data_IF_188028970948
#
_entry.id   IF_188028970948
#
_cell.length_a   1.000
_cell.length_b   1.000
_cell.length_c   1.000
_cell.angle_alpha   90.00
_cell.angle_beta   90.00
_cell.angle_gamma   90.00
#
_symmetry.space_group_name_H-M   'P 1'
#
loop_
_entity.id
_entity.type
_entity.pdbx_description
1 polymer ?
#
# COMPACT_ATOMS: atom_id res chain seq x y z
N UNK A 1 -33.13 -28.68 -7.27
CA UNK A 1 -32.57 -27.95 -8.11
C UNK A 1 -31.49 -26.95 -7.11
N UNK A 2 -30.44 -27.31 -6.91
CA UNK A 2 -29.60 -26.72 -5.67
C UNK A 2 -27.84 -26.35 -6.18
N UNK A 3 -28.61 -24.92 -6.50
CA UNK A 3 -27.57 -24.00 -6.29
C UNK A 3 -25.95 -24.23 -7.09
N UNK A 4 -25.52 -24.21 -8.21
CA UNK A 4 -24.49 -24.15 -8.59
C UNK A 4 -23.97 -22.32 -8.29
N UNK A 5 -23.87 -22.15 -7.84
CA UNK A 5 -23.32 -20.38 -7.45
C UNK A 5 -22.56 -19.90 -6.41
N UNK A 6 -22.22 -21.05 -5.39
CA UNK A 6 -21.16 -21.00 -4.61
C UNK A 6 -19.80 -21.40 -5.23
N UNK A 7 -19.77 -22.33 -6.39
CA UNK A 7 -18.30 -22.86 -6.29
C UNK A 7 -17.47 -21.74 -7.41
N UNK A 8 -18.66 -21.80 -8.43
CA UNK A 8 -18.39 -21.05 -9.67
C UNK A 8 -17.89 -19.05 -8.75
N UNK A 9 -18.13 -18.89 -8.17
CA UNK A 9 -17.32 -17.72 -7.58
C UNK A 9 -16.23 -17.72 -6.31
N UNK A 10 -16.05 -19.33 -5.51
CA UNK A 10 -14.79 -19.41 -5.11
C UNK A 10 -13.64 -19.60 -6.21
N UNK A 11 -14.18 -20.39 -7.11
CA UNK A 11 -12.62 -20.88 -8.48
C UNK A 11 -12.87 -19.14 -9.02
N UNK A 12 -13.23 -18.53 -9.44
CA UNK A 12 -13.20 -17.25 -9.90
C UNK A 12 -12.36 -16.20 -9.12
N UNK A 13 -12.27 -16.22 -7.59
CA UNK A 13 -11.58 -15.43 -6.92
C UNK A 13 -9.98 -16.06 -6.47
N UNK A 14 -10.08 -17.44 -6.28
CA UNK A 14 -9.28 -18.43 -6.57
C UNK A 14 -8.43 -18.23 -8.07
N UNK A 15 -9.07 -18.25 -8.96
CA UNK A 15 -8.00 -17.66 -10.01
C UNK A 15 -7.29 -15.69 -9.84
N UNK A 16 -8.71 -15.09 -9.40
CA UNK A 16 -8.33 -13.65 -9.13
C UNK A 16 -6.83 -13.30 -8.63
N UNK A 17 -6.74 -13.98 -7.41
CA UNK A 17 -5.51 -14.17 -5.93
C UNK A 17 -4.02 -14.37 -6.87
N UNK A 18 -4.23 -15.72 -7.34
CA UNK A 18 -3.19 -16.23 -8.31
C UNK A 18 -2.60 -15.28 -9.10
N UNK A 19 -3.25 -14.91 -10.38
CA UNK A 19 -2.95 -13.86 -10.97
C UNK A 19 -2.29 -12.42 -10.91
N UNK A 20 -2.49 -12.03 -9.31
CA UNK A 20 -2.46 -11.17 -8.22
C UNK A 20 -0.63 -11.51 -8.15
N UNK A 21 -0.89 -12.72 -7.74
CA UNK A 21 0.72 -12.71 -7.21
C UNK A 21 1.59 -13.44 -7.92
N UNK A 22 0.95 -13.87 -8.76
CA UNK A 22 2.44 -13.97 -10.25
C UNK A 22 2.36 -13.30 -10.91
N UNK A 23 1.64 -11.65 -10.99
CA UNK A 23 1.63 -10.04 -11.41
C UNK A 23 2.96 -9.80 -10.54
N UNK A 24 2.99 -9.62 -8.97
CA UNK A 24 3.56 -9.17 -7.71
C UNK A 24 4.96 -9.81 -7.85
N UNK A 25 5.16 -11.12 -8.15
CA UNK A 25 6.40 -12.44 -8.09
C UNK A 25 7.18 -11.25 -9.71
N UNK A 26 6.80 -11.16 -10.53
CA UNK A 26 7.15 -10.75 -11.55
C UNK A 26 8.21 -9.34 -11.83
N UNK A 27 7.14 -8.46 -10.66
CA UNK A 27 7.55 -7.02 -10.59
C UNK A 27 7.15 -6.24 -9.38
N UNK A 28 7.78 -6.75 -8.67
CA UNK A 28 7.70 -6.44 -6.97
C UNK A 28 7.30 -4.68 -7.22
N UNK A 29 6.97 -4.00 -6.12
CA UNK A 29 6.72 -2.62 -6.38
C UNK A 29 7.90 -2.23 -6.09
N UNK A 30 8.18 -0.48 -6.71
CA UNK A 30 9.60 0.23 -6.68
C UNK A 30 10.53 -0.71 -6.70
N UNK A 31 10.49 -2.17 -7.38
CA UNK A 31 11.99 -2.39 -7.92
C UNK A 31 12.85 -1.78 -8.61
N UNK A 32 12.22 -0.91 -9.35
CA UNK A 32 13.18 0.08 -10.59
C UNK A 32 12.83 1.30 -9.53
N UNK A 33 13.68 2.13 -8.31
CA UNK A 33 13.24 2.98 -7.86
C UNK A 33 15.16 3.31 -7.70
N UNK A 34 15.75 2.14 -7.63
CA UNK A 34 17.17 2.24 -8.20
C UNK A 34 17.71 1.34 -9.19
N UNK A 35 19.40 1.85 -9.58
CA UNK A 35 19.90 1.53 -10.73
C UNK A 35 20.94 1.09 -10.14
N UNK A 36 21.19 0.78 -8.65
CA UNK A 36 21.94 0.02 -8.47
C UNK A 36 21.96 -1.52 -8.22
N UNK A 37 22.58 -2.48 -7.78
CA UNK A 37 22.13 -4.05 -7.80
C UNK A 37 21.72 -4.53 -7.03
N UNK A 38 20.00 -5.15 -7.15
CA UNK A 38 19.43 -5.19 -6.54
C UNK A 38 19.61 -6.05 -4.99
N UNK A 39 18.99 -5.54 -4.26
CA UNK A 39 19.21 -6.00 -2.66
C UNK A 39 20.54 -5.46 -2.00
N UNK A 40 21.25 -4.58 -2.91
CA UNK A 40 22.24 -4.34 -2.15
C UNK A 40 22.11 -2.80 -1.36
N UNK A 41 23.00 -2.34 -0.10
CA UNK A 41 22.55 -1.05 0.86
C UNK A 41 22.05 -0.16 0.15
N UNK A 42 22.87 -0.11 -1.04
CA UNK A 42 22.86 1.75 -2.02
C UNK A 42 21.24 1.18 -2.27
N UNK A 43 21.24 0.51 -3.29
CA UNK A 43 19.77 0.06 -3.62
C UNK A 43 18.81 0.48 -2.88
N UNK A 44 18.57 -0.12 -1.71
CA UNK A 44 17.26 0.37 -0.56
C UNK A 44 17.44 1.47 0.20
N UNK A 45 18.88 1.86 0.27
CA UNK A 45 18.71 3.33 0.63
C UNK A 45 18.45 4.03 -0.48
N UNK A 46 18.71 4.18 -1.89
CA UNK A 46 18.09 4.95 -2.79
C UNK A 46 16.45 4.82 -3.57
N UNK A 47 16.06 3.33 -3.23
CA UNK A 47 14.47 3.09 -2.97
C UNK A 47 13.91 4.13 -2.24
N UNK A 48 14.23 3.91 -1.06
CA UNK A 48 13.75 4.77 -0.21
C UNK A 48 13.65 6.07 0.25
N UNK A 49 14.99 6.88 -0.63
CA UNK A 49 14.93 8.25 -0.85
C UNK A 49 13.88 8.21 -1.72
N UNK A 50 14.56 8.02 -2.58
CA UNK A 50 13.22 8.06 -3.68
C UNK A 50 11.99 8.08 -4.03
N UNK A 51 10.91 6.79 -2.86
CA UNK A 51 9.95 6.41 -2.24
C UNK A 51 9.31 7.73 -1.48
N UNK A 52 10.49 7.94 -0.66
CA UNK A 52 10.04 9.78 0.04
C UNK A 52 9.81 11.07 -0.47
N UNK A 53 10.54 11.19 -1.38
CA UNK A 53 11.34 12.17 -2.46
C UNK A 53 9.34 12.44 -3.12
N UNK A 54 9.00 11.10 -3.84
CA UNK A 54 7.94 11.23 -4.49
C UNK A 54 6.54 11.75 -3.76
N UNK A 55 6.67 10.43 -2.54
CA UNK A 55 5.82 10.80 -2.02
C UNK A 55 5.70 10.85 -0.44
N UNK A 56 6.41 12.58 0.03
CA UNK A 56 6.10 12.81 0.76
C UNK A 56 5.19 12.50 2.39
N UNK A 57 4.04 12.50 1.37
CA UNK A 57 3.35 12.28 2.70
C UNK A 57 3.09 10.97 3.94
N UNK A 58 4.22 9.52 3.26
CA UNK A 58 4.33 8.44 3.70
C UNK A 58 4.76 8.87 5.45
N UNK A 59 5.63 9.07 5.50
CA UNK A 59 6.35 9.90 6.92
C UNK A 59 5.29 10.05 8.16
N UNK A 60 4.22 11.02 7.46
CA UNK A 60 3.22 11.50 8.38
C UNK A 60 2.03 11.01 8.14
N UNK A 61 1.89 10.03 7.09
CA UNK A 61 0.62 9.19 7.49
C UNK A 61 0.82 7.79 8.53
N UNK A 62 2.11 7.37 8.21
CA UNK A 62 2.66 6.26 9.14
C UNK A 62 2.75 6.56 10.12
N UNK A 63 3.44 7.63 10.84
CA UNK A 63 3.74 7.93 12.17
C UNK A 63 4.91 6.86 12.56
N UNK A 64 5.73 6.33 12.08
CA UNK A 64 6.89 5.09 12.51
C UNK A 64 7.33 5.55 13.91
N UNK A 65 7.75 6.73 14.74
CA UNK A 65 8.02 6.98 15.39
C UNK A 65 7.05 6.74 16.83
N UNK A 66 5.59 6.90 16.66
CA UNK A 66 4.43 6.70 17.31
C UNK A 66 4.57 5.30 18.43
N UNK A 67 5.18 4.51 17.20
CA UNK A 67 4.75 3.44 17.39
C UNK A 67 5.71 2.11 17.87
N UNK A 68 6.80 3.55 18.36
CA UNK A 68 8.25 2.28 19.17
C UNK A 68 7.72 1.69 20.45
N UNK A 69 8.07 0.49 20.32
CA UNK A 69 7.34 -0.61 21.70
C UNK A 69 6.47 -1.41 21.43
N UNK A 70 5.97 -0.93 20.20
CA UNK A 70 3.98 -1.07 19.94
C UNK A 70 4.59 -2.28 18.64
N UNK A 71 3.33 -3.11 18.67
CA UNK A 71 2.93 -4.22 17.86
C UNK A 71 2.75 -4.11 16.85
N UNK A 72 3.16 -4.33 15.52
CA UNK A 72 2.77 -3.46 13.92
C UNK A 72 2.50 -4.60 13.11
N UNK A 73 1.73 -4.86 12.35
CA UNK A 73 1.66 -5.78 11.44
C UNK A 73 1.37 -4.31 10.15
N UNK A 74 2.16 -5.23 9.57
CA UNK A 74 1.77 -4.42 7.94
C UNK A 74 1.66 -5.52 6.99
N UNK A 75 0.41 -4.84 6.28
CA UNK A 75 -0.41 -5.89 5.27
C UNK A 75 0.28 -5.89 4.02
N UNK A 76 1.02 -6.37 3.40
CA UNK A 76 1.64 -6.14 1.81
C UNK A 76 3.25 -5.19 2.30
N UNK A 77 3.78 -5.99 2.59
CA UNK A 77 5.05 -5.17 2.84
C UNK A 77 5.88 -5.17 1.58
N UNK A 78 5.67 -5.62 0.76
CA UNK A 78 6.44 -5.22 -1.02
C UNK A 78 7.74 -5.59 -0.60
N UNK A 79 8.63 -4.61 -1.51
CA UNK A 79 10.24 -4.93 -1.05
C UNK A 79 10.61 -4.27 0.64
N UNK A 80 9.86 -3.96 1.57
CA UNK A 80 10.14 -3.56 2.86
C UNK A 80 10.70 -2.07 3.21
N UNK A 81 10.43 -1.07 2.46
CA UNK A 81 10.36 0.31 3.13
C UNK A 81 9.45 0.85 4.12
N UNK A 82 8.40 0.69 4.13
CA UNK A 82 8.13 1.07 5.39
C UNK A 82 8.36 0.14 6.35
N UNK A 83 8.27 -1.04 6.38
CA UNK A 83 9.28 -2.14 7.21
C UNK A 83 10.15 -1.92 8.23
N UNK A 84 11.42 -1.76 6.94
CA UNK A 84 12.65 -0.96 8.05
C UNK A 84 12.56 0.75 8.91
N UNK A 85 11.71 0.99 8.16
CA UNK A 85 11.47 2.25 9.20
C UNK A 85 10.47 2.12 10.78
N UNK A 86 9.48 1.06 10.47
CA UNK A 86 9.15 0.95 11.46
C UNK A 86 9.68 -0.08 12.38
N UNK A 87 10.59 -0.68 12.05
CA UNK A 87 11.66 -1.82 12.74
C UNK A 87 12.47 -0.42 13.54
N UNK A 88 13.34 0.56 12.61
CA UNK A 88 13.90 1.24 12.84
C UNK A 88 13.59 2.25 13.92
N UNK A 89 12.86 2.76 13.85
CA UNK A 89 11.51 3.41 15.50
C UNK A 89 11.34 2.36 16.36
N UNK A 90 11.89 1.33 16.20
CA UNK A 90 11.78 -0.04 17.96
C UNK A 90 10.12 -0.69 17.91
N UNK A 91 9.58 -0.80 17.04
CA UNK A 91 8.32 -1.35 16.42
C UNK A 91 8.54 -2.82 16.96
N UNK A 92 7.57 -3.56 17.39
CA UNK A 92 7.70 -5.11 17.47
C UNK A 92 6.69 -5.38 16.11
N UNK A 93 7.85 -5.47 14.97
CA UNK A 93 7.11 -5.41 13.62
C UNK A 93 6.94 -6.79 13.09
N UNK A 94 5.61 -7.05 12.23
CA UNK A 94 5.08 -8.02 11.82
C UNK A 94 4.89 -7.98 10.42
N UNK A 95 5.23 -8.38 9.09
CA UNK A 95 5.16 -8.11 7.58
C UNK A 95 4.64 -9.51 7.41
N UNK A 96 3.65 -9.04 6.33
CA UNK A 96 2.41 -10.01 5.25
C UNK A 96 2.56 -9.46 4.29
N UNK A 97 2.97 -10.70 3.74
CA UNK A 97 3.06 -10.35 1.79
C UNK A 97 2.59 -11.85 1.01
N UNK A 98 2.51 -11.14 0.35
CA UNK A 98 1.57 -12.13 -0.89
C UNK A 98 2.46 -12.88 -2.04
N UNK A 99 3.63 -12.02 -2.77
CA UNK A 99 4.59 -12.39 -3.41
C UNK A 99 6.19 -12.66 -2.61
N UNK A 100 6.42 -13.76 -3.02
CA UNK A 100 7.70 -14.86 -2.28
C UNK A 100 8.65 -13.76 -2.84
N UNK A 101 8.48 -12.95 -3.98
CA UNK A 101 9.96 -11.97 -4.58
C UNK A 101 9.88 -11.32 -3.49
N UNK A 102 8.88 -10.20 -3.25
CA UNK A 102 8.67 -9.16 -2.60
C UNK A 102 9.41 -9.50 -1.00
N UNK A 103 8.81 -10.57 -0.79
CA UNK A 103 9.45 -11.22 0.93
C UNK A 103 10.37 -11.44 0.98
N UNK A 104 11.14 -11.86 0.24
CA UNK A 104 12.49 -12.29 -0.06
C UNK A 104 13.57 -11.14 0.02
N UNK A 105 13.12 -10.17 -1.15
CA UNK A 105 13.54 -8.70 -1.29
C UNK A 105 13.40 -8.17 0.56
N UNK A 106 12.31 -8.11 1.08
CA UNK A 106 12.69 -7.37 2.55
C UNK A 106 13.13 -8.31 3.83
N UNK A 107 13.17 -9.59 3.65
CA UNK A 107 13.93 -10.11 4.19
C UNK A 107 15.60 -9.77 4.38
N UNK A 108 16.19 -9.56 3.10
CA UNK A 108 17.22 -8.94 2.96
C UNK A 108 17.39 -7.79 2.50
N UNK A 109 16.63 -7.13 2.67
CA UNK A 109 16.77 -5.72 3.51
C UNK A 109 17.10 -5.50 5.00
N UNK A 110 16.32 -6.36 6.15
CA UNK A 110 16.12 -6.23 7.27
C UNK A 110 17.72 -6.95 7.08
N UNK A 111 18.57 -8.27 7.32
CA UNK A 111 19.56 -8.44 7.07
C UNK A 111 20.80 -7.17 6.75
N UNK A 112 20.61 -6.39 5.40
CA UNK A 112 21.04 -5.25 5.31
C UNK A 112 21.20 -3.92 6.40
N UNK A 113 20.34 -4.13 7.04
CA UNK A 113 20.20 -3.00 7.82
C UNK A 113 20.38 -3.96 9.43
N UNK A 114 20.70 -4.99 9.43
CA UNK A 114 20.40 -5.78 10.97
C UNK A 114 19.60 -5.54 11.68
N UNK A 115 18.30 -5.50 10.95
CA UNK A 115 17.12 -5.16 11.79
C UNK A 115 16.23 -6.82 12.15
N UNK A 116 15.32 -6.46 13.01
CA UNK A 116 14.50 -7.73 13.24
C UNK A 116 12.79 -7.40 12.90
N UNK A 117 12.27 -8.51 12.63
CA UNK A 117 10.91 -8.46 12.14
C UNK A 117 10.51 -9.74 11.86
N UNK A 118 9.38 -10.39 12.44
CA UNK A 118 8.58 -11.70 11.27
C UNK A 118 8.09 -11.44 9.87
N UNK A 119 8.03 -12.14 9.25
CA UNK A 119 8.27 -11.97 7.90
C UNK A 119 7.35 -12.75 7.53
N UNK A 120 6.09 -13.38 7.12
CA UNK A 120 4.92 -14.23 6.88
C UNK A 120 4.47 -14.00 4.87
N UNK A 121 4.52 -14.85 4.07
CA UNK A 121 4.23 -15.26 3.26
C UNK A 121 2.56 -15.34 3.27
N UNK A 122 1.62 -14.93 3.01
CA UNK A 122 0.29 -15.05 3.08
C UNK A 122 -0.41 -14.52 2.26
N UNK A 123 -2.22 -14.90 1.81
CA UNK A 123 -2.99 -13.82 1.24
C UNK A 123 -3.64 -13.26 2.24
N UNK A 124 -4.00 -12.14 2.12
CA UNK A 124 -4.22 -11.01 3.20
C UNK A 124 -5.68 -11.30 3.57
N UNK A 125 -7.03 -12.04 2.57
CA UNK A 125 -7.84 -12.70 2.41
C UNK A 125 -7.94 -13.92 3.50
N UNK A 126 -6.62 -14.11 4.05
CA UNK A 126 -6.43 -15.05 4.95
C UNK A 126 -5.81 -14.98 6.43
N UNK A 127 -5.72 -13.78 6.67
CA UNK A 127 -4.28 -13.19 7.58
C UNK A 127 -4.38 -13.78 8.73
N UNK A 128 -5.81 -13.58 9.88
CA UNK A 128 -6.09 -14.63 10.68
C UNK A 128 -5.84 -16.04 10.96
N UNK A 129 -5.71 -16.72 10.00
CA UNK A 129 -4.62 -18.02 9.92
C UNK A 129 -3.08 -17.74 10.27
N UNK A 130 -2.61 -17.12 10.14
CA UNK A 130 -1.56 -16.83 10.09
C UNK A 130 -0.85 -15.94 11.21
N UNK A 131 -1.53 -15.17 12.02
CA UNK A 131 -1.31 -14.02 12.43
C UNK A 131 -2.27 -14.36 14.37
N UNK A 132 -1.94 -13.50 15.17
CA UNK A 132 -2.41 -13.72 16.33
C UNK A 132 -3.83 -12.62 16.06
N UNK A 133 -4.76 -13.34 16.23
CA UNK A 133 -5.88 -12.13 17.02
C UNK A 133 -6.20 -11.28 17.83
N UNK A 134 -6.54 -10.03 17.73
CA UNK A 134 -6.53 -9.07 18.60
C UNK A 134 -5.15 -8.75 19.27
N UNK A 135 -4.04 -8.64 18.42
CA UNK A 135 -3.16 -8.52 18.83
C UNK A 135 -2.06 -7.20 18.83
N UNK A 136 -2.47 -6.97 17.44
CA UNK A 136 -1.64 -5.68 16.90
C UNK A 136 -2.48 -4.34 17.49
N UNK A 137 -1.59 -3.38 17.53
CA UNK A 137 -1.83 -2.05 18.22
C UNK A 137 -1.85 -0.97 16.93
N UNK A 138 -1.46 -1.17 16.21
CA UNK A 138 -1.38 -0.86 14.39
C UNK A 138 -1.29 -2.09 13.52
N UNK A 139 -2.40 -2.13 12.27
CA UNK A 139 -2.66 -2.71 11.55
C UNK A 139 -2.23 -1.56 10.50
N UNK A 140 -1.46 -1.95 9.13
CA UNK A 140 -0.62 -0.78 8.42
C UNK A 140 -0.51 -1.42 6.72
N UNK A 141 -1.45 -1.00 6.26
CA UNK A 141 -1.57 -1.29 4.52
C UNK A 141 -1.51 -0.38 3.77
N UNK A 142 -0.52 -0.32 2.92
CA UNK A 142 -0.29 1.16 1.79
C UNK A 142 -0.35 0.49 0.83
N UNK A 143 -1.32 0.68 0.03
CA UNK A 143 -1.24 0.16 -1.78
C UNK A 143 -1.53 -0.80 -2.12
N UNK A 144 -2.38 -1.75 -1.42
CA UNK A 144 -2.86 -3.23 -1.00
C UNK A 144 -3.99 -3.35 -1.50
N UNK A 145 -4.78 -3.48 -0.77
CA UNK A 145 -6.05 -4.24 -0.47
C UNK A 145 -7.32 -4.03 -1.59
N UNK A 146 -6.79 -2.65 -2.49
CA UNK A 146 -7.48 -2.51 -3.84
C UNK A 146 -6.77 -3.11 -4.77
N UNK A 147 -5.92 -4.09 -4.82
CA UNK A 147 -5.19 -5.32 -5.64
C UNK A 147 -5.69 -6.75 -5.24
N UNK A 148 -6.50 -6.75 -4.35
CA UNK A 148 -7.14 -8.30 -3.68
C UNK A 148 -8.64 -8.63 -4.47
N UNK A 149 -8.57 -9.84 -4.77
CA UNK A 149 -10.11 -9.85 -5.27
C UNK A 149 -11.45 -9.69 -4.35
N UNK A 150 -11.23 -10.01 -2.86
CA UNK A 150 -12.33 -9.82 -2.27
C UNK A 150 -11.48 -8.37 -1.11
N UNK A 151 -11.83 -7.37 -0.72
CA UNK A 151 -11.58 -6.26 -0.89
C UNK A 151 -11.94 -6.17 0.83
N UNK A 152 -12.95 -6.83 1.41
CA UNK A 152 -14.06 -6.48 2.07
C UNK A 152 -13.44 -7.67 3.24
N UNK A 153 -13.12 -9.07 2.48
CA UNK A 153 -12.59 -9.89 3.77
C UNK A 153 -11.39 -9.71 3.88
N UNK A 154 -10.33 -8.64 3.33
CA UNK A 154 -9.19 -8.50 3.66
C UNK A 154 -9.36 -7.56 5.24
N UNK A 155 -10.35 -6.89 5.43
CA UNK A 155 -10.73 -5.29 6.17
C UNK A 155 -11.71 -6.07 7.35
N UNK A 156 -12.16 -7.66 7.53
CA UNK A 156 -12.95 -8.23 8.20
C UNK A 156 -11.63 -9.05 8.72
N UNK A 157 -10.64 -9.52 7.95
CA UNK A 157 -9.35 -10.28 8.39
C UNK A 157 -8.77 -9.31 9.36
N UNK A 158 -8.28 -8.14 8.71
CA UNK A 158 -7.57 -7.21 9.89
C UNK A 158 -8.45 -7.01 11.14
N UNK A 159 -9.73 -6.88 10.80
CA UNK A 159 -10.57 -6.39 12.64
C UNK A 159 -10.66 -7.62 12.99
N UNK A 160 -10.01 -8.67 13.07
CA UNK A 160 -9.87 -9.98 13.67
C UNK A 160 -8.57 -9.90 14.32
N UNK A 161 -7.51 -8.93 13.76
CA UNK A 161 -6.12 -9.01 14.15
C UNK A 161 -5.57 -7.75 14.86
N UNK A 162 -6.64 -7.32 14.49
CA UNK A 162 -6.03 -5.66 15.17
C UNK A 162 -6.67 -5.44 16.43
N UNK A 163 -5.76 -4.82 17.47
CA UNK A 163 -6.65 -4.69 19.31
C UNK A 163 -7.96 -3.71 19.00
N UNK A 164 -8.74 -4.12 20.01
CA UNK A 164 -10.07 -3.25 20.24
C UNK A 164 -9.64 -1.90 20.37
N UNK A 165 -8.25 -1.36 20.69
CA UNK A 165 -7.85 -0.09 21.23
C UNK A 165 -6.98 0.28 20.31
N UNK A 166 -6.69 -0.91 19.27
CA UNK A 166 -5.93 -0.52 17.93
C UNK A 166 -6.11 0.58 17.42
N UNK A 167 -5.50 0.24 15.83
CA UNK A 167 -5.33 1.58 14.98
C UNK A 167 -5.18 1.04 13.66
N UNK A 168 -5.98 0.95 12.77
CA UNK A 168 -6.19 0.93 11.41
C UNK A 168 -6.10 1.85 10.16
N UNK A 169 -4.40 1.58 9.46
CA UNK A 169 -4.33 2.62 8.75
C UNK A 169 -4.04 1.99 7.43
N UNK A 170 -5.05 2.78 6.10
CA UNK A 170 -5.04 2.28 4.85
C UNK A 170 -4.79 3.17 4.14
N UNK A 171 -4.10 2.91 2.95
CA UNK A 171 -4.05 3.73 1.68
C UNK A 171 -4.83 2.91 0.51
N UNK A 172 -5.69 3.31 -0.10
CA UNK A 172 -6.48 3.52 -1.37
C UNK A 172 -6.56 3.90 -2.90
N UNK A 173 -6.62 3.07 -3.66
CA UNK A 173 -6.76 4.65 -4.85
C UNK A 173 -7.80 5.11 -5.01
N UNK A 174 -7.97 6.39 -4.46
CA UNK A 174 -8.97 7.54 -5.14
C UNK A 174 -9.57 8.07 -6.47
N UNK A 175 -11.04 7.41 -6.27
CA UNK A 175 -11.62 7.46 -7.71
C UNK A 175 -11.74 9.13 -8.36
N UNK A 176 -11.78 10.03 -7.24
CA UNK A 176 -12.32 11.31 -7.84
C UNK A 176 -10.55 11.80 -7.80
N UNK A 177 -9.88 11.70 -8.49
CA UNK A 177 -8.09 11.99 -8.67
C UNK A 177 -8.03 12.65 -9.57
N UNK A 178 -6.87 13.49 -9.55
CA UNK A 178 -6.10 13.88 -11.13
C UNK A 178 -6.30 12.53 -11.97
N UNK A 179 -4.95 11.67 -11.29
CA UNK A 179 -4.57 10.02 -11.56
C UNK A 179 -5.83 9.64 -12.48
N UNK A 180 -7.12 9.58 -11.78
CA UNK A 180 -7.59 8.87 -12.50
C UNK A 180 -8.79 9.40 -14.02
N UNK A 181 -8.76 10.90 -13.70
CA UNK A 181 -8.85 12.05 -15.12
C UNK A 181 -8.17 11.83 -15.57
N UNK A 182 -6.93 11.92 -15.32
CA UNK A 182 -5.81 11.53 -16.92
C UNK A 182 -5.97 10.08 -17.60
N UNK A 183 -6.09 9.01 -16.72
CA UNK A 183 -6.56 7.29 -17.17
C UNK A 183 -8.14 7.43 -17.92
N UNK A 184 -8.93 8.46 -17.33
CA UNK A 184 -9.89 8.42 -18.67
C UNK A 184 -9.90 8.80 -19.52
N UNK A 185 -9.09 9.72 -19.46
CA UNK A 185 -8.71 11.05 -20.76
C UNK A 185 -7.46 10.34 -21.50
N UNK A 186 -7.01 9.18 -21.36
CA UNK A 186 -6.16 8.27 -22.10
C UNK A 186 -4.99 8.55 -21.71
N UNK A 187 -4.85 9.30 -20.94
CA UNK A 187 -3.17 10.21 -20.37
C UNK A 187 -2.34 8.97 -19.16
N UNK A 188 -2.26 7.38 -19.70
CA UNK A 188 -2.01 6.88 -18.89
C UNK A 188 -0.42 6.88 -18.33
N UNK A 189 0.08 6.67 -17.09
CA UNK A 189 1.18 6.89 -16.37
C UNK A 189 1.52 5.75 -16.19
N UNK A 190 2.61 4.90 -16.98
CA UNK A 190 3.08 3.85 -16.12
C UNK A 190 3.23 3.85 -14.59
N UNK A 191 2.85 3.14 -13.76
CA UNK A 191 3.10 2.96 -12.29
C UNK A 191 2.74 1.28 -12.35
N UNK A 192 3.61 1.22 -11.22
CA UNK A 192 3.65 -0.68 -11.01
C UNK A 192 2.65 -1.09 -10.98
N UNK A 193 1.50 -0.54 -11.03
CA UNK A 193 0.20 -1.19 -10.79
C UNK A 193 -0.28 -0.88 -12.25
N UNK A 194 0.21 -0.70 -13.74
CA UNK A 194 0.40 -0.67 -14.54
C UNK A 194 0.16 -2.66 -15.06
N UNK A 195 -0.80 -2.86 -15.41
CA UNK A 195 -0.95 -4.17 -16.13
C UNK A 195 -1.20 -4.93 -14.86
N UNK A 196 -1.79 -4.51 -13.62
CA UNK A 196 -2.15 -5.67 -12.46
C UNK A 196 -3.70 -6.00 -12.77
N UNK A 197 -3.88 -7.24 -12.56
CA UNK A 197 -5.04 -7.97 -12.90
C UNK A 197 -6.39 -7.09 -12.30
N UNK A 198 -6.04 -6.32 -10.52
CA UNK A 198 -7.31 -6.16 -10.36
C UNK A 198 -7.04 -5.03 -9.81
N UNK A 199 -7.33 -3.74 -9.44
CA UNK A 199 -6.71 -1.75 -9.01
C UNK A 199 -8.32 -1.48 -8.92
N UNK A 200 -8.98 -1.29 -8.17
CA UNK A 200 -10.10 -1.00 -7.67
C UNK A 200 -9.62 0.81 -7.25
N UNK A 201 -10.77 1.30 -7.59
CA UNK A 201 -10.22 2.97 -7.09
C UNK A 201 -11.90 3.29 -6.53
N UNK A 202 -11.30 3.90 -5.34
CA UNK A 202 -12.49 3.82 -4.41
C UNK A 202 -13.16 5.68 -4.13
N UNK A 203 -14.37 5.80 -4.08
CA UNK A 203 -14.84 7.42 -3.02
C UNK A 203 -14.69 6.89 -1.59
N UNK A 204 -15.16 8.29 -1.18
CA UNK A 204 -15.32 8.06 0.05
C UNK A 204 -16.71 7.37 0.62
N UNK A 205 -17.88 7.12 0.03
CA UNK A 205 -18.55 6.41 0.25
C UNK A 205 -18.70 4.80 0.23
N UNK A 206 -17.98 4.85 -0.80
CA UNK A 206 -17.44 3.31 -0.83
C UNK A 206 -16.45 2.71 0.16
N UNK A 207 -15.40 3.35 0.83
CA UNK A 207 -15.10 3.46 1.64
C UNK A 207 -15.82 3.31 3.33
N UNK A 208 -16.94 3.99 3.40
CA UNK A 208 -17.31 4.20 4.43
C UNK A 208 -18.30 2.69 4.31
N UNK A 209 -18.72 2.32 3.30
CA UNK A 209 -19.62 0.81 2.69
C UNK A 209 -18.43 -0.16 3.19
N UNK A 210 -17.39 -0.40 2.60
CA UNK A 210 -16.13 -1.55 2.90
C UNK A 210 -16.02 -1.63 4.72
N UNK A 211 -15.56 -0.25 5.52
CA UNK A 211 -15.10 -0.35 6.56
C UNK A 211 -16.62 -0.69 7.55
N UNK A 212 -17.88 -0.80 6.96
CA UNK A 212 -19.00 -0.22 7.81
C UNK A 212 -19.76 -1.83 8.97
N UNK A 213 -19.63 -1.60 10.02
CA UNK A 213 -19.56 -2.52 11.13
C UNK A 213 -18.30 -3.00 11.64
N UNK A 214 -17.07 -2.34 10.96
CA UNK A 214 -15.70 -3.12 11.35
C UNK A 214 -14.86 -2.30 11.95
N UNK A 215 -15.27 -0.94 11.42
CA UNK A 215 -14.36 0.41 12.08
C UNK A 215 -15.17 1.71 11.68
N UNK A 216 -14.80 2.24 12.25
CA UNK A 216 -15.40 3.70 12.93
C UNK A 216 -13.99 4.63 12.04
N UNK A 217 -14.71 4.86 10.59
CA UNK A 217 -13.29 6.39 9.70
C UNK A 217 -13.22 7.58 10.64
N UNK A 218 -12.28 7.43 11.36
CA UNK A 218 -11.81 8.47 12.03
C UNK A 218 -11.29 10.02 10.88
N UNK A 219 -10.49 9.37 10.24
CA UNK A 219 -10.19 10.03 9.44
C UNK A 219 -9.79 9.88 7.96
N UNK A 220 -10.13 10.49 6.65
CA UNK A 220 -10.07 9.86 5.55
C UNK A 220 -9.93 11.09 4.26
N UNK A 221 -8.10 11.68 3.98
CA UNK A 221 -7.87 12.45 3.02
C UNK A 221 -7.36 12.67 2.07
N UNK A 222 -7.32 13.11 0.84
CA UNK A 222 -6.51 12.74 0.06
C UNK A 222 -4.86 13.34 -0.01
N UNK A 223 -4.13 12.31 -0.78
CA UNK A 223 -2.71 13.02 -0.88
C UNK A 223 -2.07 12.48 -2.16
N UNK A 224 -1.00 13.49 -3.05
CA UNK A 224 -0.17 12.78 -4.00
C UNK A 224 -0.92 12.70 -5.04
N UNK A 225 -0.17 13.80 -6.47
CA UNK A 225 -0.74 14.00 -7.14
C UNK A 225 1.27 13.89 -8.27
N UNK A 226 1.40 12.77 -8.87
CA UNK A 226 2.35 12.83 -9.45
C UNK A 226 2.94 14.19 -10.44
N UNK A 227 3.93 14.26 -10.35
CA UNK A 227 3.67 16.33 -11.10
C UNK A 227 4.90 16.11 -12.07
N UNK A 228 5.79 15.13 -12.61
CA UNK A 228 6.72 14.68 -13.38
C UNK A 228 6.45 14.72 -14.45
N UNK A 229 7.13 14.64 -15.55
CA UNK A 229 7.44 14.33 -16.75
C UNK A 229 8.25 12.77 -17.15
N UNK A 230 7.22 11.91 -17.20
CA UNK A 230 7.58 9.97 -17.07
C UNK A 230 8.59 9.93 -17.62
N UNK A 231 8.56 10.25 -18.95
CA UNK A 231 9.68 9.71 -19.73
C UNK A 231 11.13 10.07 -19.22
N UNK A 232 11.39 11.37 -18.31
CA UNK A 232 12.55 11.94 -17.69
C UNK A 232 12.45 11.20 -16.63
N UNK A 233 11.21 10.89 -15.88
CA UNK A 233 11.27 10.30 -13.89
C UNK A 233 11.89 8.40 -13.98
N UNK A 234 12.13 8.10 -15.42
CA UNK A 234 12.09 7.21 -15.51
C UNK A 234 13.35 6.49 -15.75
N UNK A 235 14.29 7.80 -16.36
CA UNK A 235 15.54 8.14 -15.81
C UNK A 235 16.00 8.79 -14.86
N UNK A 236 15.48 8.82 -13.77
CA UNK A 236 15.53 9.56 -12.70
C UNK A 236 15.78 11.09 -12.82
N UNK A 237 15.33 11.61 -13.58
CA UNK A 237 15.10 13.33 -13.85
C UNK A 237 13.73 13.43 -13.34
N UNK A 238 13.78 14.65 -12.38
CA UNK A 238 12.83 15.52 -11.87
C UNK A 238 11.69 16.62 -12.82
N UNK A 239 12.20 16.30 -13.68
CA UNK A 239 11.19 17.41 -14.30
C UNK A 239 9.91 17.60 -14.07
N UNK A 240 9.11 18.48 -13.53
CA UNK A 240 7.57 19.17 -13.53
C UNK A 240 7.18 19.03 -15.16
N UNK A 241 6.10 18.67 -14.93
CA UNK A 241 4.86 18.64 -15.90
C UNK A 241 4.77 20.53 -16.27
N UNK A 242 4.37 21.01 -17.90
CA UNK A 242 4.66 22.46 -17.57
C UNK A 242 3.17 22.87 -16.95
N UNK A 243 2.22 22.67 -16.85
CA UNK A 243 1.32 22.84 -15.96
C UNK A 243 1.15 22.62 -14.82
N UNK A 244 2.13 22.14 -13.91
CA UNK A 244 2.64 21.50 -12.38
C UNK A 244 3.47 22.88 -12.48
N UNK A 245 4.56 23.10 -13.18
CA UNK A 245 5.65 24.59 -13.10
C UNK A 245 4.79 25.18 -12.93
N UNK A 246 4.40 25.79 -14.07
CA UNK A 246 3.83 27.24 -13.48
C UNK A 246 2.89 27.40 -13.13
N UNK A 247 1.91 26.28 -12.11
CA UNK A 247 1.02 26.60 -10.50
C UNK A 247 1.66 27.29 -9.46
N UNK A 248 1.09 28.43 -8.74
CA UNK A 248 1.97 28.21 -7.73
C UNK A 248 1.66 26.94 -6.52
N UNK A 249 2.85 27.04 -5.79
CA UNK A 249 2.73 26.14 -4.37
C UNK A 249 1.26 25.92 -3.77
N UNK A 250 0.83 26.65 -3.43
CA UNK A 250 -0.55 26.48 -2.19
C UNK A 250 -1.40 25.99 -3.20
N UNK A 251 -1.89 26.36 -4.29
CA UNK A 251 -2.64 25.88 -5.64
C UNK A 251 -2.38 24.03 -5.74
N UNK A 252 -0.98 24.24 -6.06
CA UNK A 252 -0.48 22.73 -6.34
C UNK A 252 -1.05 21.80 -5.02
N UNK A 253 -0.63 22.26 -3.69
CA UNK A 253 -0.95 21.51 -2.43
C UNK A 253 -2.77 21.58 -2.30
N UNK A 254 -3.43 22.38 -2.66
CA UNK A 254 -4.80 22.45 -2.90
C UNK A 254 -5.64 21.66 -3.33
N UNK A 255 -4.81 21.41 -4.69
CA UNK A 255 -5.38 20.46 -5.82
C UNK A 255 -5.06 18.90 -5.02
N UNK A 256 -4.04 18.44 -4.66
CA UNK A 256 -3.12 17.03 -3.83
C UNK A 256 -4.52 17.24 -2.69
N UNK A 257 -4.88 17.87 -1.79
CA UNK A 257 -5.72 17.59 -1.32
C UNK A 257 -7.23 17.23 -1.51
N UNK A 258 -7.21 17.40 -2.81
CA UNK A 258 -8.65 17.19 -3.55
C UNK A 258 -9.15 16.33 -4.38
N UNK A 259 -7.68 16.21 -5.16
CA UNK A 259 -7.66 15.25 -6.14
C UNK A 259 -6.64 14.04 -6.48
N UNK A 260 -5.53 13.96 -4.98
CA UNK A 260 -4.69 13.64 -4.68
C UNK A 260 -4.96 11.75 -5.36
N UNK A 261 -3.94 11.11 -5.79
CA UNK A 261 -4.32 9.42 -5.88
C UNK A 261 -4.58 8.62 -4.81
N UNK A 262 -3.77 8.98 -3.73
CA UNK A 262 -3.95 8.26 -2.66
C UNK A 262 -4.77 8.86 -1.16
N UNK A 263 -5.52 7.98 -1.25
CA UNK A 263 -6.66 7.76 0.03
C UNK A 263 -5.98 7.79 1.58
N UNK A 264 -6.00 8.24 2.00
CA UNK A 264 -5.12 7.75 3.64
C UNK A 264 -6.13 7.77 4.38
N UNK A 265 -6.22 6.80 5.06
CA UNK A 265 -7.62 6.22 5.77
C UNK A 265 -6.99 5.94 7.07
N UNK A 266 -7.91 6.59 7.74
CA UNK A 266 -7.32 6.24 9.62
C UNK A 266 -8.77 5.44 10.14
N UNK A 267 -9.00 4.18 10.43
CA UNK A 267 -10.33 3.88 11.08
C UNK A 267 -9.73 3.17 12.76
N UNK A 268 -10.41 3.23 13.45
CA UNK A 268 -10.60 2.50 14.96
C UNK A 268 -11.58 1.08 14.70
N UNK A 269 -11.29 0.08 15.41
CA UNK A 269 -11.94 -1.23 15.68
C UNK A 269 -13.26 -0.14 16.22
N UNK A 270 -14.49 -1.06 15.86
CA UNK A 270 -15.36 -0.95 16.67
C UNK A 270 -16.25 -2.22 17.32
#
# INVERSE_FOLDING_TARGET
MKTATGVETQDRLASGIEAVEAFWNRRPCNIRHSPKPVGSREYFDEVEQRKHFVEPHIPDFAQFDRWAGKRVLEVGCGIGTAAVNFARCGADYTGAELSQTSLDLTRKRFDVYGLNGRLILCNAEQLSAHVTSNHYDLVYSFGVIHHTPNQRAVVEEIRKVVRNDGEFRCMLYAKNSWKNIMIEAGFDQPEAQHGCPIATTYTIEMVYELYNGLFDVVSATQAHIFPYVIEKYVNYEYELQPWFKAMPPEMFTALERRLGWHMLIVGRPI
#
